data_IF_993186138129
#
_entry.id   IF_993186138129
#
_cell.length_a   1.000
_cell.length_b   1.000
_cell.length_c   1.000
_cell.angle_alpha   90.00
_cell.angle_beta   90.00
_cell.angle_gamma   90.00
#
_symmetry.space_group_name_H-M   'P 1'
#
loop_
_entity.id
_entity.type
_entity.pdbx_description
1 polymer ?
#
# COMPACT_ATOMS: atom_id res chain seq x y z
N UNK A 1 -5.43 -13.71 9.57
CA UNK A 1 -3.61 -13.13 9.81
C UNK A 1 -3.13 -12.88 8.10
N UNK A 2 -2.56 -11.70 8.76
CA UNK A 2 -1.92 -11.55 7.43
C UNK A 2 -0.49 -12.29 7.21
N UNK A 3 -0.34 -12.71 5.79
CA UNK A 3 0.63 -13.26 5.36
C UNK A 3 2.07 -12.58 5.57
N UNK A 4 2.59 -11.59 6.34
CA UNK A 4 3.81 -10.84 7.17
C UNK A 4 3.97 -11.45 7.95
N UNK A 5 5.69 -11.36 7.59
CA UNK A 5 6.49 -11.75 8.82
C UNK A 5 7.11 -10.01 9.26
N UNK A 6 7.36 -10.04 10.61
CA UNK A 6 7.58 -9.26 11.52
C UNK A 6 8.61 -8.10 11.02
N UNK A 7 9.63 -8.55 10.29
CA UNK A 7 10.76 -7.72 9.71
C UNK A 7 9.97 -7.19 7.88
N UNK A 8 9.59 -8.01 7.92
CA UNK A 8 8.42 -7.43 6.16
C UNK A 8 7.48 -5.85 6.77
N UNK A 9 6.77 -6.28 7.76
CA UNK A 9 5.93 -5.34 8.76
C UNK A 9 7.15 -3.72 8.82
N UNK A 10 8.19 -4.19 9.69
CA UNK A 10 9.02 -3.18 9.93
C UNK A 10 9.89 -2.68 8.46
N UNK A 11 10.15 -3.47 7.82
CA UNK A 11 10.35 -2.89 6.56
C UNK A 11 9.60 -2.02 5.70
N UNK A 12 8.69 -2.67 5.72
CA UNK A 12 7.47 -1.51 5.14
C UNK A 12 7.50 -0.39 5.77
N UNK A 13 7.41 -0.01 6.82
CA UNK A 13 6.60 0.60 7.90
C UNK A 13 7.52 1.79 8.20
N UNK A 14 8.64 1.28 8.08
CA UNK A 14 9.84 2.49 8.38
C UNK A 14 10.38 2.78 6.83
N UNK A 15 10.05 2.81 5.59
CA UNK A 15 9.67 3.08 4.90
C UNK A 15 9.24 4.39 4.64
N UNK A 16 9.65 5.73 4.09
CA UNK A 16 8.98 7.42 3.62
C UNK A 16 7.62 6.78 2.12
N UNK A 17 8.41 5.94 1.40
CA UNK A 17 7.56 5.75 0.34
C UNK A 17 7.54 4.65 -0.54
N UNK A 18 6.50 3.99 -0.68
CA UNK A 18 6.03 2.72 -1.48
C UNK A 18 5.51 2.86 -2.89
N UNK A 19 6.02 1.71 -3.69
CA UNK A 19 5.61 1.63 -4.96
C UNK A 19 4.71 0.97 -4.84
N UNK A 20 3.06 1.27 -5.54
CA UNK A 20 1.84 -0.24 -5.37
C UNK A 20 1.76 -0.23 -6.99
N UNK A 21 1.46 -1.38 -6.96
CA UNK A 21 0.98 -1.76 -8.63
C UNK A 21 -0.07 -2.97 -8.80
N UNK A 22 -1.63 -2.98 -8.82
CA UNK A 22 -2.12 -4.39 -9.22
C UNK A 22 -2.02 -4.51 -10.60
N UNK A 23 -2.40 -6.42 -10.63
CA UNK A 23 -2.97 -6.65 -11.62
C UNK A 23 -4.36 -6.92 -12.22
N UNK A 24 -4.24 -6.28 -13.39
CA UNK A 24 -6.06 -6.39 -14.23
C UNK A 24 -6.50 -8.00 -14.28
N UNK A 25 -7.35 -8.07 -15.05
CA UNK A 25 -8.26 -9.15 -15.06
C UNK A 25 -7.19 -10.20 -16.14
N UNK A 26 -6.45 -9.88 -16.85
CA UNK A 26 -5.36 -10.20 -17.73
C UNK A 26 -4.21 -10.75 -17.23
N UNK A 27 -3.90 -10.42 -15.66
CA UNK A 27 -2.50 -10.67 -14.82
C UNK A 27 -1.37 -9.69 -15.43
N UNK A 28 -1.86 -8.57 -16.17
CA UNK A 28 -1.01 -7.67 -17.15
C UNK A 28 -0.55 -6.49 -15.22
N UNK A 29 0.44 -5.85 -14.89
CA UNK A 29 0.42 -4.96 -14.30
C UNK A 29 0.16 -3.59 -14.62
N UNK A 30 -0.72 -2.84 -13.70
CA UNK A 30 -0.77 -1.05 -13.87
C UNK A 30 0.52 -0.57 -13.72
N UNK A 31 0.38 0.56 -14.20
CA UNK A 31 1.55 1.31 -14.03
C UNK A 31 1.75 1.27 -12.28
N UNK A 32 2.86 1.58 -11.71
CA UNK A 32 2.91 1.70 -10.26
C UNK A 32 2.99 3.15 -9.95
N UNK A 33 2.35 2.83 -8.41
CA UNK A 33 1.77 4.51 -7.78
C UNK A 33 2.64 4.63 -6.66
N UNK A 34 3.30 5.68 -6.64
CA UNK A 34 4.13 5.74 -5.02
C UNK A 34 2.84 6.23 -4.37
N UNK A 35 2.91 5.86 -2.80
CA UNK A 35 2.12 5.78 -2.05
C UNK A 35 3.25 6.09 -0.59
N UNK A 36 2.53 6.93 0.12
CA UNK A 36 2.91 6.57 1.48
C UNK A 36 2.22 5.35 2.85
N UNK A 37 3.13 4.95 3.47
CA UNK A 37 2.40 3.42 4.27
C UNK A 37 2.72 4.00 5.76
N UNK A 38 1.52 3.32 6.43
CA UNK A 38 1.48 3.25 7.46
C UNK A 38 0.96 1.90 8.32
N UNK A 39 1.45 1.96 9.71
CA UNK A 39 1.19 0.22 10.14
C UNK A 39 -0.11 0.57 11.60
N UNK A 40 -1.01 -0.14 11.37
CA UNK A 40 -1.86 0.14 12.66
C UNK A 40 -1.78 -1.45 13.21
N UNK A 41 -1.50 -1.71 14.42
CA UNK A 41 -1.62 -2.95 14.85
C UNK A 41 -0.83 -3.83 14.34
N UNK A 42 -0.99 -4.86 13.34
CA UNK A 42 -0.68 -5.51 12.62
C UNK A 42 -1.00 -5.39 11.31
N UNK A 43 -1.97 -4.88 10.81
CA UNK A 43 -1.48 -4.14 9.19
C UNK A 43 -1.45 -3.05 8.87
N UNK A 44 -0.96 -2.91 7.54
CA UNK A 44 -0.55 -2.03 6.66
C UNK A 44 -1.33 -1.07 5.57
N UNK A 45 -1.05 -0.04 6.00
CA UNK A 45 -2.17 0.82 5.10
C UNK A 45 -1.67 1.70 3.82
N UNK A 46 -1.21 1.98 2.88
CA UNK A 46 -0.97 2.78 1.64
C UNK A 46 -2.32 3.67 1.65
N UNK A 47 -1.86 4.82 1.07
CA UNK A 47 -2.68 5.95 0.67
C UNK A 47 -1.64 6.76 -0.34
N UNK A 48 -2.06 7.19 -1.50
CA UNK A 48 -1.59 7.59 -2.50
C UNK A 48 -1.68 8.88 -2.62
N UNK A 49 -1.02 10.22 -2.83
CA UNK A 49 -0.95 11.49 -2.46
C UNK A 49 -1.74 12.23 -3.69
N UNK A 50 -2.50 11.42 -4.66
CA UNK A 50 -2.86 11.97 -5.81
C UNK A 50 -4.42 11.78 -5.64
N UNK A 51 -5.00 12.91 -5.45
CA UNK A 51 -6.55 13.30 -6.22
C UNK A 51 -7.53 11.59 -6.46
N UNK A 52 -8.67 11.70 -5.65
CA UNK A 52 -9.41 10.69 -5.93
C UNK A 52 -9.91 10.93 -7.36
N UNK A 53 -9.90 11.82 -8.03
CA UNK A 53 -10.24 12.40 -9.28
C UNK A 53 -9.47 11.66 -10.24
N UNK A 54 -7.89 11.41 -9.60
CA UNK A 54 -6.75 10.83 -10.58
C UNK A 54 -6.51 9.87 -10.88
N UNK A 55 -7.68 8.86 -11.73
CA UNK A 55 -7.88 7.65 -12.62
C UNK A 55 -7.10 6.43 -11.56
N UNK A 56 -6.58 6.38 -11.04
CA UNK A 56 -6.00 5.53 -10.03
C UNK A 56 -6.93 5.09 -8.84
N UNK A 57 -7.32 5.96 -8.46
CA UNK A 57 -8.56 5.27 -7.23
C UNK A 57 -9.98 5.41 -8.45
N UNK A 58 -10.76 4.26 -9.03
CA UNK A 58 -12.20 4.48 -9.46
C UNK A 58 -12.97 3.64 -8.44
N UNK A 59 -13.75 3.87 -8.34
CA UNK A 59 -14.48 3.06 -6.86
C UNK A 59 -15.16 1.45 -7.43
N UNK A 60 -14.57 1.61 -8.98
CA UNK A 60 -15.01 0.41 -9.77
C UNK A 60 -13.66 -0.19 -10.25
N UNK A 61 -12.78 0.18 -9.73
CA UNK A 61 -11.34 -0.46 -9.79
C UNK A 61 -11.33 -2.05 -9.02
N UNK A 62 -11.11 -3.06 -9.42
CA UNK A 62 -11.31 -4.42 -8.54
C UNK A 62 -9.67 -4.23 -7.76
N UNK A 63 -9.66 -4.25 -6.26
CA UNK A 63 -8.79 -4.10 -5.72
C UNK A 63 -8.32 -5.44 -5.60
N UNK A 64 -7.26 -6.23 -5.71
CA UNK A 64 -7.32 -7.46 -6.62
C UNK A 64 -5.71 -7.42 -5.81
N UNK A 65 -4.98 -8.92 -6.38
CA UNK A 65 -3.81 -9.24 -6.32
C UNK A 65 -2.89 -8.06 -6.81
N UNK A 66 -1.30 -7.61 -6.56
CA UNK A 66 -0.78 -6.82 -7.13
C UNK A 66 1.04 -6.84 -6.21
N UNK A 67 1.86 -6.00 -6.42
CA UNK A 67 2.82 -5.91 -5.97
C UNK A 67 3.00 -4.44 -5.23
N UNK A 68 4.00 -4.78 -4.00
CA UNK A 68 4.65 -3.93 -3.40
C UNK A 68 5.99 -3.50 -3.36
N UNK A 69 6.30 -2.31 -3.55
CA UNK A 69 7.99 -2.62 -3.57
C UNK A 69 8.36 -1.21 -2.35
N UNK A 70 9.63 -1.16 -1.80
CA UNK A 70 9.94 -0.44 -1.25
C UNK A 70 11.33 -0.55 -1.03
N UNK A 71 11.91 0.84 -1.61
CA UNK A 71 13.05 1.12 -2.12
C UNK A 71 13.61 0.20 -3.44
N UNK A 72 14.64 -0.29 -3.42
CA UNK A 72 15.27 -0.90 -4.73
C UNK A 72 15.06 -2.61 -4.45
N UNK A 73 15.12 -2.82 -3.08
CA UNK A 73 15.67 -4.43 -2.91
C UNK A 73 14.51 -5.34 -2.36
N UNK A 74 13.10 -4.53 -1.84
CA UNK A 74 12.07 -5.17 -1.33
C UNK A 74 10.88 -4.98 -2.14
N UNK A 75 10.67 -6.00 -2.85
CA UNK A 75 9.62 -6.05 -3.39
C UNK A 75 8.52 -7.75 -2.58
N UNK A 76 7.38 -7.05 -2.65
CA UNK A 76 6.46 -8.49 -2.36
C UNK A 76 5.33 -8.17 -2.77
N UNK A 77 4.11 -9.55 -2.94
CA UNK A 77 3.20 -9.74 -3.49
C UNK A 77 1.59 -9.27 -2.58
N UNK A 78 0.83 -8.90 -2.94
CA UNK A 78 0.37 -8.70 -1.69
C UNK A 78 -1.43 -8.17 -2.34
N UNK A 79 -2.27 -8.69 -1.80
CA UNK A 79 -3.63 -8.42 -1.68
C UNK A 79 -4.15 -7.24 -1.31
N UNK A 80 -4.62 -6.46 -2.39
CA UNK A 80 -5.47 -4.72 -1.99
C UNK A 80 -6.78 -5.19 -0.97
N UNK A 81 -7.02 -4.13 -0.42
CA UNK A 81 -8.25 -4.79 0.04
C UNK A 81 -8.61 -2.67 -0.34
N UNK A 82 -10.15 -2.21 0.21
CA UNK A 82 -10.01 -0.99 0.60
C UNK A 82 -10.32 -1.33 1.85
N UNK A 83 -9.75 -0.28 2.50
CA UNK A 83 -9.82 -0.40 3.79
C UNK A 83 -11.29 0.45 4.61
N UNK A 84 -12.55 0.11 4.34
CA UNK A 84 -13.15 0.22 4.99
C UNK A 84 -13.98 0.03 6.29
N UNK A 85 -13.34 -1.35 6.82
CA UNK A 85 -13.17 -1.81 8.02
C UNK A 85 -12.26 -1.04 9.15
N UNK A 86 -10.99 -0.32 8.57
CA UNK A 86 -9.87 0.14 9.46
C UNK A 86 -10.51 1.31 10.05
N UNK A 87 -10.49 1.63 11.10
CA UNK A 87 -10.22 2.38 12.09
C UNK A 87 -9.86 3.74 11.57
N UNK A 88 -10.74 5.03 10.88
CA UNK A 88 -10.05 6.11 10.76
C UNK A 88 -9.16 7.21 11.35
N UNK A 89 -9.67 7.18 12.59
CA UNK A 89 -8.60 7.87 13.58
C UNK A 89 -7.63 7.68 13.90
N UNK A 90 -7.45 5.88 13.92
CA UNK A 90 -5.67 5.28 14.35
C UNK A 90 -4.66 5.51 13.38
N UNK A 91 -5.73 5.51 11.94
CA UNK A 91 -5.11 5.65 10.53
C UNK A 91 -4.53 6.87 10.71
N UNK A 92 -5.32 7.81 10.65
CA UNK A 92 -4.97 9.19 10.84
C UNK A 92 -4.05 9.48 11.91
N UNK A 93 -4.06 9.34 12.44
CA UNK A 93 -3.30 9.06 13.84
C UNK A 93 -1.59 8.64 13.66
N UNK A 94 -1.37 7.16 13.16
CA UNK A 94 -0.68 7.07 12.81
C UNK A 94 -0.11 7.44 11.26
N UNK A 95 -0.76 8.16 10.48
CA UNK A 95 0.32 9.23 9.19
C UNK A 95 0.50 9.97 9.94
N UNK A 96 -0.19 11.58 11.00
CA UNK A 96 0.66 12.18 11.50
C UNK A 96 1.65 11.90 12.61
N UNK A 97 1.66 10.64 13.25
CA UNK A 97 2.94 10.79 14.08
C UNK A 97 4.18 9.95 12.87
N UNK A 98 3.83 9.49 11.58
CA UNK A 98 4.79 9.48 11.29
C UNK A 98 5.89 10.42 10.11
N UNK A 99 4.54 10.96 9.63
CA UNK A 99 4.61 12.20 8.56
C UNK A 99 4.96 13.56 9.23
N UNK A 100 5.11 13.46 10.93
CA UNK A 100 4.74 14.64 11.09
C UNK A 100 6.16 15.87 10.52
N UNK A 101 7.39 15.08 10.45
CA UNK A 101 8.40 16.25 9.75
C UNK A 101 8.20 16.57 8.39
N UNK A 102 6.85 16.43 7.64
CA UNK A 102 6.66 17.09 6.08
C UNK A 102 5.37 18.01 6.47
N UNK A 103 5.41 18.80 7.62
CA UNK A 103 4.37 19.99 7.77
C UNK A 103 2.90 19.42 8.05
N UNK A 104 2.24 20.36 8.46
CA UNK A 104 0.39 19.98 8.85
C UNK A 104 -0.20 19.93 7.63
N UNK A 105 0.14 20.83 6.66
CA UNK A 105 -0.53 21.34 5.44
C UNK A 105 -0.74 20.17 4.20
N UNK A 106 0.62 19.45 4.60
CA UNK A 106 0.43 18.01 3.25
C UNK A 106 -0.09 16.95 4.36
N UNK A 107 -0.29 16.91 5.39
CA UNK A 107 -0.98 15.90 6.39
C UNK A 107 -1.89 16.37 6.09
N UNK A 108 -2.68 17.40 5.62
CA UNK A 108 -4.22 17.80 6.03
C UNK A 108 -4.46 17.12 4.70
N UNK A 109 -4.67 17.06 3.51
CA UNK A 109 -5.07 16.60 2.45
C UNK A 109 -4.59 15.09 2.28
N UNK A 110 -3.62 14.55 3.51
CA UNK A 110 -3.44 12.86 3.51
C UNK A 110 -4.28 12.86 4.66
N UNK A 111 -5.18 13.52 5.46
CA UNK A 111 -6.10 12.71 6.55
C UNK A 111 -7.50 13.41 6.47
N UNK A 112 -7.57 13.98 5.31
CA UNK A 112 -9.00 14.62 5.10
C UNK A 112 -10.17 13.61 5.00
N UNK A 113 -11.34 13.83 5.07
CA UNK A 113 -12.34 13.75 5.26
C UNK A 113 -12.62 12.04 3.66
N UNK A 114 -12.18 12.75 2.55
CA UNK A 114 -12.07 11.62 1.27
C UNK A 114 -10.72 10.80 1.44
N UNK A 115 -9.66 11.00 2.51
CA UNK A 115 -8.65 10.00 2.79
C UNK A 115 -9.04 8.34 3.12
N UNK A 116 -10.15 8.05 3.90
CA UNK A 116 -10.96 7.03 3.35
C UNK A 116 -10.73 5.80 1.72
N UNK A 117 -11.02 7.02 0.78
CA UNK A 117 -11.59 6.56 -0.33
C UNK A 117 -10.11 6.20 -1.00
N UNK A 118 -9.32 6.90 -0.68
CA UNK A 118 -7.54 6.70 -1.36
C UNK A 118 -7.10 5.36 -0.25
N UNK A 119 -7.40 5.22 0.50
CA UNK A 119 -6.88 4.20 1.54
C UNK A 119 -6.86 2.44 1.01
N UNK A 120 -5.86 2.22 1.10
CA UNK A 120 -5.86 0.61 0.94
C UNK A 120 -4.78 -0.40 1.44
N UNK A 121 -5.79 -1.17 2.53
CA UNK A 121 -4.77 -2.32 2.98
C UNK A 121 -4.33 -2.91 2.44
N UNK A 122 -3.14 -3.62 3.04
CA UNK A 122 -2.39 -4.31 2.07
C UNK A 122 -2.03 -5.53 2.21
N UNK A 123 -2.15 -6.88 2.03
CA UNK A 123 -1.76 -8.15 2.98
C UNK A 123 -0.67 -8.72 2.34
N UNK A 124 0.15 -9.64 2.87
CA UNK A 124 1.05 -10.44 1.76
C UNK A 124 0.46 -11.72 1.86
N UNK A 125 0.53 -11.97 0.12
CA UNK A 125 0.38 -13.21 -0.56
C UNK A 125 0.91 -14.05 0.17
N UNK A 126 0.83 -15.09 1.17
CA UNK A 126 1.46 -16.40 1.35
C UNK A 126 2.54 -17.09 -0.01
N UNK A 127 3.65 -16.61 0.32
CA UNK A 127 5.00 -17.59 -0.71
C UNK A 127 4.29 -19.13 -0.66
N UNK A 128 3.69 -19.67 -1.53
CA UNK A 128 3.57 -20.96 -1.29
C UNK A 128 5.13 -21.46 -1.37
N UNK A 129 5.53 -22.81 -0.01
CA UNK A 129 6.80 -22.85 -0.25
C UNK A 129 7.34 -24.34 -1.70
N UNK A 130 8.05 -23.58 -2.05
CA UNK A 130 8.58 -23.70 -2.98
C UNK A 130 8.73 -22.94 -4.73
N UNK A 131 9.85 -22.94 -4.94
CA UNK A 131 10.60 -21.81 -5.94
C UNK A 131 9.93 -20.40 -6.19
N UNK A 132 10.74 -19.29 -6.59
CA UNK A 132 10.39 -17.70 -6.84
C UNK A 132 9.16 -18.05 -8.21
N UNK A 133 8.05 -17.35 -8.46
CA UNK A 133 7.64 -17.76 -9.69
C UNK A 133 8.48 -17.03 -10.51
N UNK A 134 8.85 -18.08 -11.69
CA UNK A 134 9.89 -17.94 -12.76
C UNK A 134 9.20 -16.74 -13.37
N UNK A 135 9.57 -15.56 -13.57
CA UNK A 135 8.71 -14.38 -13.89
C UNK A 135 9.12 -13.39 -13.01
N UNK A 136 9.55 -13.51 -11.64
CA UNK A 136 9.93 -12.68 -10.98
C UNK A 136 11.06 -11.67 -11.73
N UNK A 137 10.88 -10.84 -12.03
CA UNK A 137 11.79 -9.21 -12.24
C UNK A 137 11.60 -8.74 -11.43
N UNK A 138 12.84 -8.42 -10.54
CA UNK A 138 13.07 -8.02 -9.22
C UNK A 138 13.13 -6.15 -9.65
N UNK A 139 13.24 -5.98 -11.12
CA UNK A 139 13.50 -4.59 -11.48
C UNK A 139 11.86 -4.18 -12.49
N UNK A 140 11.10 -4.81 -12.37
CA UNK A 140 10.09 -4.53 -13.64
C UNK A 140 8.90 -4.41 -12.29
N UNK A 141 8.59 -2.81 -12.18
CA UNK A 141 7.73 -2.54 -11.80
C UNK A 141 6.97 -1.32 -13.16
#
# INVERSE_FOLDING_TARGET
MTGWNEWEIEEIATADEVELATYDEHHELHPPITGWVVRVGADLYVRTSHDAEGGWYRPSRTFGDGRLRVGESFVREVRCFQAFDADPTAVAAAYRAKYAQYGLERLAEVVGPDSKLVTVRVEAIPRAGGAAPTGFDPLAL
#
